data_IF_339901372562
#
_entry.id   IF_339901372562
#
_cell.length_a   1.000
_cell.length_b   1.000
_cell.length_c   1.000
_cell.angle_alpha   90.00
_cell.angle_beta   90.00
_cell.angle_gamma   90.00
#
_symmetry.space_group_name_H-M   'P 1'
#
loop_
_entity.id
_entity.type
_entity.pdbx_description
1 polymer ?
#
# COMPACT_ATOMS: atom_id res chain seq x y z
N UNK A 1 -23.03 8.82 -30.01
CA UNK A 1 -22.47 9.81 -29.23
C UNK A 1 -21.94 9.98 -28.28
N UNK A 2 -22.72 9.73 -27.12
CA UNK A 2 -22.83 9.28 -25.75
C UNK A 2 -21.73 8.44 -25.17
N UNK A 3 -21.59 7.15 -26.07
CA UNK A 3 -20.52 6.48 -25.69
C UNK A 3 -19.22 6.38 -26.02
N UNK A 4 -19.20 7.20 -26.92
CA UNK A 4 -17.57 7.92 -27.54
C UNK A 4 -16.56 8.66 -26.05
N UNK A 5 -17.93 9.59 -25.93
CA UNK A 5 -17.51 10.61 -25.18
C UNK A 5 -17.11 9.65 -23.62
N UNK A 6 -18.21 8.82 -22.79
CA UNK A 6 -17.60 8.04 -22.01
C UNK A 6 -16.61 7.31 -21.92
N UNK A 7 -16.06 6.91 -22.96
CA UNK A 7 -14.54 6.18 -23.26
C UNK A 7 -13.43 7.26 -23.50
N UNK A 8 -13.95 8.14 -24.24
CA UNK A 8 -12.68 9.50 -23.79
C UNK A 8 -12.61 9.79 -22.30
N UNK A 9 -13.76 10.19 -21.10
CA UNK A 9 -13.15 10.27 -20.38
C UNK A 9 -12.80 9.60 -18.96
N UNK A 10 -13.09 8.86 -19.71
CA UNK A 10 -12.34 7.25 -18.65
C UNK A 10 -10.96 7.28 -19.38
N UNK A 11 -10.44 6.81 -20.15
CA UNK A 11 -8.72 6.94 -20.74
C UNK A 11 -8.53 8.00 -20.39
N UNK A 12 -9.19 9.17 -20.19
CA UNK A 12 -8.16 10.82 -19.58
C UNK A 12 -7.92 10.63 -18.16
N UNK A 13 -9.18 9.88 -17.73
CA UNK A 13 -9.42 9.84 -15.84
C UNK A 13 -7.88 8.46 -15.49
N UNK A 14 -7.81 7.69 -16.27
CA UNK A 14 -6.95 6.32 -16.40
C UNK A 14 -5.72 7.00 -16.69
N UNK A 15 -5.25 7.76 -17.40
CA UNK A 15 -3.66 8.71 -17.90
C UNK A 15 -3.47 9.42 -16.16
N UNK A 16 -4.52 10.36 -15.60
CA UNK A 16 -4.01 10.60 -14.69
C UNK A 16 -3.81 10.18 -13.47
N UNK A 17 -4.02 9.35 -13.15
CA UNK A 17 -4.55 7.96 -11.80
C UNK A 17 -3.26 7.62 -12.21
N UNK A 18 -2.40 7.04 -13.79
CA UNK A 18 -1.14 6.70 -13.59
C UNK A 18 -0.29 7.26 -13.74
N UNK A 19 -0.43 8.56 -13.73
CA UNK A 19 0.74 10.15 -13.73
C UNK A 19 0.79 10.04 -11.84
N UNK A 20 -0.37 10.06 -11.61
CA UNK A 20 -0.39 10.48 -10.08
C UNK A 20 -0.01 9.80 -9.48
N UNK A 21 -0.06 8.06 -9.69
CA UNK A 21 0.57 7.18 -8.83
C UNK A 21 1.93 6.74 -9.00
N UNK A 22 2.57 7.61 -10.46
CA UNK A 22 4.14 7.70 -10.54
C UNK A 22 4.69 8.47 -9.82
N UNK A 23 3.69 9.70 -9.50
CA UNK A 23 4.66 10.97 -9.00
C UNK A 23 4.55 10.29 -7.20
N UNK A 24 4.03 9.76 -6.49
CA UNK A 24 3.62 8.92 -5.54
C UNK A 24 4.91 8.13 -5.33
N UNK A 25 4.66 7.00 -6.09
CA UNK A 25 6.32 5.99 -5.79
C UNK A 25 7.76 7.05 -5.73
N UNK A 26 7.74 8.46 -6.63
CA UNK A 26 8.85 9.04 -6.98
C UNK A 26 9.57 9.42 -5.81
N UNK A 27 8.50 10.10 -5.17
CA UNK A 27 8.22 10.89 -3.96
C UNK A 27 8.93 10.72 -2.64
N UNK A 28 7.80 8.64 -2.38
CA UNK A 28 8.20 8.28 -1.47
C UNK A 28 9.64 7.37 -1.52
N UNK A 29 10.06 6.94 -2.70
CA UNK A 29 11.59 6.19 -3.01
C UNK A 29 12.67 7.48 -2.67
N UNK A 30 12.79 8.88 -2.97
CA UNK A 30 13.33 9.92 -2.68
C UNK A 30 13.16 9.86 -0.99
N UNK A 31 12.04 9.73 -0.18
CA UNK A 31 11.83 9.70 0.82
C UNK A 31 12.61 8.42 1.58
N UNK A 32 12.52 7.09 1.09
CA UNK A 32 12.81 5.87 1.23
C UNK A 32 14.73 6.17 1.05
N UNK A 33 15.25 6.70 0.28
CA UNK A 33 16.47 7.17 -0.21
C UNK A 33 17.50 7.62 0.75
N UNK A 34 16.53 8.64 1.16
CA UNK A 34 17.06 9.62 2.48
C UNK A 34 17.25 9.15 3.75
N UNK A 35 16.48 8.39 4.01
CA UNK A 35 16.00 7.72 5.25
C UNK A 35 17.41 6.09 5.30
N UNK A 36 17.24 5.56 4.29
CA UNK A 36 17.89 4.33 4.37
C UNK A 36 19.55 4.52 3.84
N UNK A 37 20.22 3.92 4.75
CA UNK A 37 21.63 3.98 4.37
C UNK A 37 21.83 2.96 3.12
N UNK A 38 23.35 3.26 2.65
CA UNK A 38 23.68 2.37 1.43
C UNK A 38 23.79 0.70 2.14
N UNK A 39 22.70 0.29 1.62
CA UNK A 39 22.49 -1.32 1.77
C UNK A 39 21.71 -2.09 0.88
N UNK A 40 21.97 -3.53 1.16
CA UNK A 40 21.52 -4.22 -0.07
C UNK A 40 19.99 -4.10 -0.37
N UNK A 41 18.82 -3.63 0.74
CA UNK A 41 17.85 -3.96 1.00
C UNK A 41 17.55 -2.30 -0.09
N UNK A 42 18.74 -1.22 -0.10
CA UNK A 42 18.39 -0.07 -0.91
C UNK A 42 18.33 -0.28 -2.58
N UNK A 43 19.05 -1.39 -2.55
CA UNK A 43 19.42 -1.81 -3.93
C UNK A 43 18.18 -3.15 -4.53
N UNK A 44 17.82 -3.57 -3.68
CA UNK A 44 16.77 -4.72 -3.92
C UNK A 44 15.21 -3.40 -4.20
N UNK A 45 15.17 -2.48 -3.34
CA UNK A 45 14.08 -1.43 -3.16
C UNK A 45 13.73 -0.73 -4.75
N UNK A 46 15.05 -0.47 -5.13
CA UNK A 46 15.35 0.29 -6.78
C UNK A 46 15.05 -0.49 -7.73
N UNK A 47 15.59 -1.83 -7.48
CA UNK A 47 15.09 -2.72 -8.57
C UNK A 47 13.84 -3.41 -8.81
N UNK A 48 13.30 -3.70 -7.67
CA UNK A 48 11.34 -3.82 -7.59
C UNK A 48 10.91 -2.60 -7.68
N UNK A 49 11.25 -1.23 -7.38
CA UNK A 49 10.76 -0.39 -7.94
C UNK A 49 10.51 -0.01 -9.79
N UNK A 50 12.02 -0.39 -10.20
CA UNK A 50 12.18 -0.43 -11.90
C UNK A 50 11.01 -1.89 -12.26
N UNK A 51 10.89 -3.12 -11.82
CA UNK A 51 9.87 -3.59 -12.32
C UNK A 51 8.44 -3.36 -11.99
N UNK A 52 8.11 -2.79 -10.64
CA UNK A 52 6.48 -2.37 -10.87
C UNK A 52 6.15 -1.35 -12.11
N UNK A 53 7.15 -0.08 -12.14
CA UNK A 53 7.09 0.67 -13.16
C UNK A 53 7.00 -0.53 -14.68
N UNK A 54 7.60 -1.22 -14.52
CA UNK A 54 7.82 -2.26 -16.03
C UNK A 54 6.17 -2.82 -15.86
N UNK A 55 5.91 -3.54 -15.18
CA UNK A 55 4.71 -4.46 -14.38
C UNK A 55 3.48 -3.40 -15.09
N UNK A 56 3.59 -2.07 -14.65
CA UNK A 56 2.47 -1.32 -14.31
C UNK A 56 2.25 -0.97 -15.83
N UNK A 57 2.88 -0.02 -16.71
CA UNK A 57 3.16 0.33 -18.19
C UNK A 57 3.28 -0.75 -19.05
N UNK A 58 3.80 -2.03 -18.90
CA UNK A 58 3.37 -3.13 -20.20
C UNK A 58 2.64 -4.07 -19.76
N UNK A 59 2.34 -4.66 -18.50
CA UNK A 59 1.35 -5.27 -18.43
C UNK A 59 0.13 -4.96 -17.27
N UNK A 60 -0.03 -3.79 -17.78
CA UNK A 60 -1.04 -2.90 -17.13
C UNK A 60 -1.52 -3.22 -15.63
N UNK A 61 -0.77 -3.55 -14.68
CA UNK A 61 -0.89 -4.31 -13.64
C UNK A 61 -0.69 -3.19 -12.06
N UNK A 62 -1.58 -2.91 -11.42
CA UNK A 62 -1.45 -2.11 -10.32
C UNK A 62 -0.85 -2.35 -9.24
N UNK A 63 -1.24 -3.50 -8.79
CA UNK A 63 -1.12 -3.86 -7.51
C UNK A 63 -0.02 -3.90 -7.14
N UNK A 64 1.06 -4.21 -7.93
CA UNK A 64 2.62 -4.12 -7.23
C UNK A 64 3.00 -2.61 -7.00
N UNK A 65 2.26 -2.14 -8.12
CA UNK A 65 3.16 -0.43 -7.94
C UNK A 65 2.18 0.35 -6.63
N UNK A 66 1.47 0.21 -6.47
CA UNK A 66 0.02 0.37 -5.04
C UNK A 66 1.08 0.19 -3.96
N UNK A 67 0.74 -1.44 -4.06
CA UNK A 67 1.94 -1.90 -2.40
C UNK A 67 2.99 -1.40 -2.20
N UNK A 68 4.06 -1.39 -3.77
CA UNK A 68 5.62 -0.82 -3.37
C UNK A 68 5.32 0.50 -2.84
N UNK A 69 4.82 1.78 -3.69
CA UNK A 69 4.41 2.53 -3.21
C UNK A 69 3.91 3.12 -1.81
N UNK A 70 2.74 2.44 -1.00
CA UNK A 70 2.37 2.34 -0.09
C UNK A 70 3.80 2.01 1.01
N UNK A 71 4.33 0.83 0.58
CA UNK A 71 5.36 0.91 1.53
C UNK A 71 6.50 1.69 1.62
N UNK A 72 6.93 2.14 0.77
CA UNK A 72 8.11 3.56 0.97
C UNK A 72 7.32 4.67 1.30
N UNK A 73 5.97 5.04 1.17
CA UNK A 73 5.16 5.77 1.71
C UNK A 73 5.45 5.78 3.61
N UNK A 74 4.60 4.87 3.94
CA UNK A 74 4.69 3.99 5.28
C UNK A 74 6.05 4.05 6.19
N UNK A 75 7.63 3.50 5.30
CA UNK A 75 8.64 3.75 5.75
C UNK A 75 9.01 5.06 5.72
N UNK A 76 8.80 6.47 5.03
CA UNK A 76 9.27 7.22 5.28
C UNK A 76 7.98 8.40 6.53
N UNK A 77 6.89 7.90 6.17
CA UNK A 77 6.58 8.81 7.24
C UNK A 77 7.16 8.38 8.68
N UNK A 78 7.50 6.96 8.91
CA UNK A 78 8.21 6.44 10.55
C UNK A 78 9.57 6.76 10.11
N UNK A 79 10.06 7.19 9.84
CA UNK A 79 11.18 7.97 9.69
C UNK A 79 11.27 9.21 10.34
N UNK A 80 10.34 10.01 9.31
CA UNK A 80 9.73 11.47 10.15
C UNK A 80 9.53 11.40 11.01
N UNK A 81 8.47 10.65 11.67
CA UNK A 81 8.43 10.20 13.21
C UNK A 81 9.48 10.54 14.09
N UNK A 82 10.00 9.14 13.98
CA UNK A 82 11.33 9.13 14.57
C UNK A 82 12.32 10.33 14.72
N UNK A 83 12.59 11.26 13.59
CA UNK A 83 13.42 12.29 13.29
C UNK A 83 12.60 13.20 14.32
N UNK A 84 11.61 13.41 15.08
CA UNK A 84 11.63 14.27 15.42
C UNK A 84 10.55 15.41 15.01
N UNK A 85 10.14 15.63 13.80
CA UNK A 85 9.68 16.27 12.65
C UNK A 85 8.05 16.76 12.94
N UNK A 86 7.59 15.94 12.74
CA UNK A 86 6.20 15.38 12.90
C UNK A 86 5.87 14.88 14.34
N UNK A 87 4.39 15.92 14.31
CA UNK A 87 3.55 15.20 15.87
C UNK A 87 2.67 13.97 15.59
N UNK A 88 2.47 13.61 16.25
CA UNK A 88 1.76 12.48 16.26
C UNK A 88 0.32 12.14 15.59
N UNK A 89 -0.40 13.37 16.20
CA UNK A 89 -1.84 13.24 15.19
C UNK A 89 -1.91 13.63 13.90
N UNK A 90 -0.49 14.43 13.37
CA UNK A 90 -0.13 14.47 11.83
C UNK A 90 -0.07 13.14 11.02
N UNK A 91 0.81 12.91 11.74
CA UNK A 91 1.27 11.01 11.22
C UNK A 91 -0.29 10.27 11.24
N UNK A 92 -1.29 10.28 12.22
CA UNK A 92 -2.68 9.69 12.20
C UNK A 92 -3.07 9.81 10.78
N UNK A 93 -3.23 11.32 10.65
CA UNK A 93 -3.90 12.32 9.75
C UNK A 93 -3.62 11.55 8.22
N UNK A 94 -1.92 11.33 7.66
CA UNK A 94 -1.58 11.00 6.66
C UNK A 94 -1.45 9.96 6.81
N UNK A 95 -1.62 8.75 7.28
CA UNK A 95 -2.01 7.49 7.19
C UNK A 95 -2.78 6.84 7.16
N UNK A 96 -4.15 7.68 7.44
CA UNK A 96 -5.71 7.61 7.21
C UNK A 96 -5.85 8.31 6.02
N UNK A 97 -4.98 9.43 5.24
CA UNK A 97 -5.18 9.74 4.03
C UNK A 97 -4.71 8.81 2.62
N UNK A 98 -3.24 8.56 3.21
CA UNK A 98 -2.51 7.26 2.47
C UNK A 98 -3.57 6.23 2.35
N UNK A 99 -4.13 5.41 3.47
CA UNK A 99 -4.37 4.45 3.09
C UNK A 99 -5.90 4.44 2.70
N UNK A 100 -6.94 5.54 2.38
CA UNK A 100 -8.22 5.77 1.86
C UNK A 100 -7.58 6.04 0.22
N UNK A 101 -6.38 6.92 0.49
CA UNK A 101 -6.21 7.38 -1.22
C UNK A 101 -5.70 5.89 -2.04
N UNK A 102 -4.75 5.20 -1.38
CA UNK A 102 -4.31 3.88 -2.07
C UNK A 102 -5.30 2.54 -2.03
N UNK A 103 -6.41 2.85 -1.40
CA UNK A 103 -7.59 1.82 -1.25
C UNK A 103 -8.69 2.40 -2.56
N UNK A 104 -8.69 3.52 -2.84
CA UNK A 104 -9.54 4.30 -3.82
C UNK A 104 -8.94 4.23 -5.20
N UNK A 105 -7.93 3.97 -5.09
CA UNK A 105 -6.94 3.57 -6.70
C UNK A 105 -7.17 2.26 -6.64
N UNK A 106 -6.87 1.48 -5.27
CA UNK A 106 -7.05 -0.01 -6.29
C UNK A 106 -8.53 -0.59 -6.59
N UNK A 107 -9.76 0.50 -6.01
CA UNK A 107 -11.06 -0.02 -6.75
C UNK A 107 -10.92 0.62 -8.18
N UNK A 108 -10.48 1.72 -8.52
CA UNK A 108 -10.99 2.86 -9.33
C UNK A 108 -9.83 1.55 -10.53
N UNK A 109 -8.80 0.97 -10.28
CA UNK A 109 -8.06 0.01 -10.87
C UNK A 109 -9.08 -1.38 -11.61
N UNK A 110 -9.59 -1.10 -10.52
CA UNK A 110 -10.69 -2.72 -11.09
C UNK A 110 -11.88 -2.44 -11.65
N UNK A 111 -12.27 -1.53 -11.24
CA UNK A 111 -13.71 -1.07 -12.25
C UNK A 111 -13.42 -0.72 -13.63
N UNK A 112 -13.81 -1.44 -14.25
CA UNK A 112 -13.60 -1.61 -15.47
C UNK A 112 -15.52 -1.48 -16.14
N UNK A 113 -15.88 -2.21 -14.91
CA UNK A 113 -17.93 -2.21 -14.70
C UNK A 113 -17.97 -1.79 -13.62
N UNK A 114 -18.72 -0.53 -13.58
CA UNK A 114 -19.65 0.23 -12.64
C UNK A 114 -20.05 -0.29 -10.73
N UNK A 115 -19.56 -0.47 -10.20
CA UNK A 115 -19.91 -0.54 -8.91
C UNK A 115 -20.55 -0.11 -8.46
N UNK A 116 -22.08 -1.61 -8.13
CA UNK A 116 -23.47 -1.16 -8.51
C UNK A 116 -23.37 -1.05 -6.67
N UNK A 117 -22.69 -1.06 -5.92
CA UNK A 117 -22.49 -0.94 -4.41
C UNK A 117 -21.21 -0.10 -3.95
N UNK A 118 -21.87 1.05 -2.57
CA UNK A 118 -21.37 2.16 -2.07
C UNK A 118 -19.64 1.73 -1.05
N UNK A 119 -18.96 1.43 -2.11
CA UNK A 119 -17.59 0.74 -1.81
C UNK A 119 -16.61 2.16 -0.89
N UNK A 120 -17.16 3.17 -0.96
CA UNK A 120 -16.45 4.14 0.08
C UNK A 120 -16.79 4.39 1.68
N UNK A 121 -17.64 3.22 2.28
CA UNK A 121 -17.36 3.37 3.64
C UNK A 121 -16.98 2.62 3.87
N UNK A 122 -16.27 1.56 3.10
CA UNK A 122 -15.32 0.45 3.39
C UNK A 122 -13.82 1.08 2.87
N UNK A 123 -13.78 1.92 2.21
CA UNK A 123 -12.51 2.48 2.40
C UNK A 123 -12.18 3.31 3.60
N UNK A 124 -13.17 4.04 4.28
CA UNK A 124 -13.29 4.59 5.66
C UNK A 124 -12.75 3.75 6.62
N UNK A 125 -13.66 2.45 6.67
CA UNK A 125 -13.61 1.38 7.91
C UNK A 125 -12.28 0.86 7.51
N UNK A 126 -11.59 0.48 6.54
CA UNK A 126 -10.35 0.05 6.39
C UNK A 126 -9.24 1.20 6.95
N UNK A 127 -9.41 2.19 6.34
CA UNK A 127 -8.34 3.25 6.80
C UNK A 127 -8.73 3.21 8.19
N UNK A 128 -9.29 3.30 9.10
CA UNK A 128 -9.50 3.28 10.45
C UNK A 128 -8.85 1.87 11.03
N UNK A 129 -9.18 0.65 10.33
CA UNK A 129 -8.55 -0.56 10.78
C UNK A 129 -7.17 -0.42 10.97
N UNK A 130 -6.67 0.24 9.68
CA UNK A 130 -5.10 0.45 9.36
C UNK A 130 -4.39 1.23 10.34
N UNK A 131 -5.33 2.37 10.89
CA UNK A 131 -4.81 3.15 11.93
C UNK A 131 -4.48 2.55 13.18
N UNK A 132 -5.48 1.86 13.28
CA UNK A 132 -5.47 1.42 14.80
C UNK A 132 -4.18 0.42 14.88
N UNK A 133 -3.53 0.09 13.66
CA UNK A 133 -2.60 -1.26 13.69
C UNK A 133 -1.92 -0.67 14.15
N UNK A 134 -1.30 1.00 13.15
CA UNK A 134 -0.56 2.13 13.25
C UNK A 134 -0.18 2.58 14.52
N UNK A 135 -1.05 2.64 15.35
CA UNK A 135 -1.13 3.11 16.73
C UNK A 135 -0.73 1.96 17.83
N UNK A 136 -0.69 0.79 16.93
CA UNK A 136 -0.71 0.04 18.31
C UNK A 136 0.66 -0.42 17.77
N UNK A 137 1.70 -0.18 16.74
CA UNK A 137 2.74 -0.53 16.37
C UNK A 137 3.61 0.89 16.73
N UNK A 138 3.60 2.03 16.87
CA UNK A 138 3.96 2.95 17.51
C UNK A 138 4.37 3.36 18.63
N UNK A 139 3.63 2.57 20.01
CA UNK A 139 4.12 1.98 21.00
C UNK A 139 5.28 0.98 21.07
N UNK A 140 5.51 -0.03 19.83
CA UNK A 140 6.26 -1.04 20.64
C UNK A 140 7.64 -1.19 19.70
N UNK A 141 8.42 -1.05 20.45
CA UNK A 141 9.57 -0.83 20.23
C UNK A 141 10.30 -1.78 19.00
N UNK A 142 10.01 -1.48 17.85
CA UNK A 142 10.68 -2.50 16.67
C UNK A 142 10.89 -1.58 15.71
N UNK A 143 12.19 -1.79 14.75
CA UNK A 143 12.44 -1.29 13.74
C UNK A 143 11.33 -1.19 12.71
N UNK A 144 11.73 0.63 12.13
CA UNK A 144 10.35 1.12 11.10
C UNK A 144 10.66 -0.15 10.00
N UNK A 145 11.23 -0.69 9.75
CA UNK A 145 10.89 -1.45 8.38
C UNK A 145 9.88 -2.42 8.97
N UNK A 146 10.19 -3.27 9.83
CA UNK A 146 9.51 -4.52 10.15
C UNK A 146 7.81 -4.17 10.51
N UNK A 147 7.82 -2.60 11.24
CA UNK A 147 6.08 -1.85 11.31
C UNK A 147 5.95 -1.80 9.89
N UNK A 148 6.53 -1.11 9.24
CA UNK A 148 5.90 -1.13 7.66
C UNK A 148 5.66 -2.52 6.61
N UNK A 149 6.09 -3.30 7.39
CA UNK A 149 6.35 -4.77 6.59
C UNK A 149 4.37 -4.66 7.20
N UNK A 150 4.23 -5.07 8.59
CA UNK A 150 3.15 -5.17 9.47
C UNK A 150 2.08 -4.45 9.18
N UNK A 151 2.37 -3.27 8.26
CA UNK A 151 1.14 -2.40 8.12
C UNK A 151 0.55 -2.68 6.81
N UNK A 152 1.51 -3.27 5.83
CA UNK A 152 1.61 -3.19 4.50
C UNK A 152 0.79 -4.63 4.20
N UNK A 153 1.39 -6.06 4.87
CA UNK A 153 0.70 -7.05 4.90
C UNK A 153 -0.76 -7.31 5.47
N UNK A 154 -0.96 -6.29 6.16
CA UNK A 154 -2.49 -5.90 7.09
C UNK A 154 -3.01 -5.19 5.77
N UNK A 155 -2.51 -4.21 5.09
CA UNK A 155 -3.62 -3.64 3.95
C UNK A 155 -3.62 -4.64 3.22
N UNK A 156 -2.52 -5.49 2.78
CA UNK A 156 -2.68 -6.65 1.85
C UNK A 156 -3.67 -7.97 1.84
N UNK A 157 -4.06 -7.94 3.15
CA UNK A 157 -5.02 -9.09 3.79
C UNK A 157 -6.39 -8.40 3.51
N UNK A 158 -6.47 -7.29 4.19
CA UNK A 158 -7.94 -6.82 4.17
C UNK A 158 -8.34 -6.46 2.67
N UNK A 159 -7.52 -5.58 1.78
CA UNK A 159 -7.81 -5.52 0.37
C UNK A 159 -8.27 -7.10 -0.23
N UNK A 160 -8.05 -8.28 0.05
CA UNK A 160 -7.81 -9.73 -0.46
C UNK A 160 -9.36 -9.86 0.16
N UNK A 161 -9.45 -10.07 1.20
CA UNK A 161 -11.02 -10.24 1.62
C UNK A 161 -11.86 -9.22 1.34
N UNK A 162 -11.54 -7.94 1.18
CA UNK A 162 -12.49 -6.81 0.42
C UNK A 162 -12.95 -7.32 -1.13
N UNK A 163 -11.86 -7.33 -1.94
CA UNK A 163 -12.06 -8.23 -2.88
C UNK A 163 -12.45 -9.26 -3.43
N UNK A 164 -12.17 -10.59 -2.59
CA UNK A 164 -13.30 -11.55 -2.26
C UNK A 164 -14.68 -11.44 -2.05
N UNK A 165 -14.67 -10.73 -1.14
CA UNK A 165 -16.25 -10.79 -0.40
C UNK A 165 -17.46 -9.56 -1.24
N UNK A 166 -16.71 -8.33 -1.57
CA UNK A 166 -17.27 -7.16 -2.37
C UNK A 166 -17.43 -7.51 -3.87
N UNK A 167 -16.47 -7.55 -4.63
CA UNK A 167 -15.93 -7.70 -6.08
C UNK A 167 -16.15 -9.10 -6.57
N UNK A 168 -15.75 -10.11 -5.72
CA UNK A 168 -16.37 -11.45 -6.20
C UNK A 168 -14.70 -11.90 -7.18
N UNK A 169 -13.64 -10.60 -7.24
CA UNK A 169 -12.93 -11.38 -8.18
C UNK A 169 -12.00 -12.27 -7.59
N UNK A 170 -12.05 -12.61 -6.93
CA UNK A 170 -10.25 -13.51 -6.33
C UNK A 170 -11.90 -15.31 -6.02
N UNK A 171 -11.01 -16.13 -6.63
CA UNK A 171 -11.76 -17.27 -6.60
C UNK A 171 -11.40 -17.83 -5.33
N UNK A 172 -11.80 -18.85 -4.52
CA UNK A 172 -11.64 -19.14 -3.32
C UNK A 172 -10.20 -20.17 -2.91
N UNK A 173 -9.78 -20.67 -4.18
CA UNK A 173 -8.55 -20.90 -4.21
C UNK A 173 -7.42 -20.10 -3.53
N UNK A 174 -7.83 -18.95 -4.90
CA UNK A 174 -6.68 -17.68 -4.77
C UNK A 174 -7.11 -17.15 -4.07
N UNK A 175 -8.07 -16.67 -2.43
CA UNK A 175 -8.49 -16.36 -1.27
C UNK A 175 -7.05 -16.75 -0.37
N UNK A 176 -7.14 -18.66 -0.60
CA UNK A 176 -6.82 -19.19 0.40
C UNK A 176 -5.01 -18.93 0.16
N UNK A 177 -4.68 -19.09 -1.05
CA UNK A 177 -3.00 -18.39 -1.37
C UNK A 177 -2.64 -17.29 -0.70
N UNK A 178 -3.60 -16.01 -1.14
CA UNK A 178 -3.42 -14.95 -0.16
C UNK A 178 -3.11 -15.04 1.62
N UNK A 179 -4.05 -15.56 1.34
CA UNK A 179 -4.35 -15.76 3.20
C UNK A 179 -2.94 -16.24 3.90
N UNK A 180 -2.36 -17.70 3.25
CA UNK A 180 -1.54 -18.30 3.69
C UNK A 180 0.08 -17.11 3.28
N UNK A 181 0.39 -17.00 2.51
CA UNK A 181 1.34 -16.01 1.71
C UNK A 181 1.57 -14.70 3.05
N UNK A 182 0.50 -14.17 3.28
CA UNK A 182 0.32 -12.62 3.90
C UNK A 182 0.99 -13.39 5.45
N UNK A 183 0.21 -14.64 5.84
CA UNK A 183 0.09 -15.15 7.18
C UNK A 183 1.92 -15.33 7.22
N UNK A 184 2.51 -16.01 6.42
CA UNK A 184 4.26 -16.46 6.44
C UNK A 184 4.51 -14.68 6.42
N UNK A 185 4.49 -13.91 5.33
CA UNK A 185 4.83 -12.55 5.91
C UNK A 185 5.03 -12.04 6.92
N UNK A 186 4.10 -12.14 7.86
CA UNK A 186 3.64 -11.82 9.24
C UNK A 186 4.33 -12.55 9.88
N UNK A 187 4.93 -14.00 10.28
CA UNK A 187 5.38 -14.77 10.61
C UNK A 187 7.06 -14.91 10.50
N UNK A 188 7.44 -14.01 9.50
CA UNK A 188 8.65 -13.57 8.99
C UNK A 188 8.51 -12.22 9.50
N UNK A 189 7.90 -11.25 9.37
CA UNK A 189 7.94 -10.07 10.05
C UNK A 189 8.46 -10.17 11.97
N UNK A 190 7.53 -11.17 12.44
CA UNK A 190 7.55 -11.31 13.99
C UNK A 190 8.75 -12.26 14.31
N UNK A 191 9.23 -12.79 13.28
CA UNK A 191 10.53 -13.61 13.76
C UNK A 191 11.91 -12.56 13.10
N UNK A 192 11.64 -12.14 12.79
CA UNK A 192 12.80 -10.84 12.26
C UNK A 192 12.62 -9.90 13.31
N UNK A 193 11.62 -9.55 14.30
CA UNK A 193 11.54 -8.92 15.44
C UNK A 193 12.03 -9.72 16.37
N UNK A 194 11.93 -10.73 16.95
CA UNK A 194 12.54 -11.49 17.83
C UNK A 194 13.95 -11.29 17.94
N UNK A 195 14.66 -11.70 16.43
CA UNK A 195 16.74 -11.11 16.47
C UNK A 195 16.97 -10.00 16.89
N UNK A 196 16.18 -8.98 16.90
CA UNK A 196 16.80 -7.83 17.08
C UNK A 196 16.33 -6.92 18.44
N UNK A 197 15.23 -8.49 19.06
CA UNK A 197 15.40 -7.70 20.89
C UNK A 197 16.09 -8.31 21.70
N UNK A 198 17.50 -8.53 21.12
CA UNK A 198 18.83 -8.68 22.22
C UNK A 198 18.75 -6.89 22.77
N UNK A 199 18.62 -6.71 23.72
CA UNK A 199 18.50 -5.87 24.54
C UNK A 199 20.57 -5.19 24.44
#
# INVERSE_FOLDING_TARGET
MITKIKSYLQLRQLTYLKIFLLLILISSLVGFWHFQPLSPLKIMSVIMALLSVYFFFVLQRYDLLILLSFYFSLFTLYNIYFSGLFYLWAQMLSILALVFIYYYFLILSLDKTSPSGNLFPYAILLSFLILEIFLVLSFWPINVESKSIIIITSFYLCWGLVSKSMLSTLTLRNSVSYLILAGLVYLISIATISWNYQL
#
